data_IF_405604678469
#
_entry.id   IF_405604678469
#
_cell.length_a   1.000
_cell.length_b   1.000
_cell.length_c   1.000
_cell.angle_alpha   90.00
_cell.angle_beta   90.00
_cell.angle_gamma   90.00
#
_symmetry.space_group_name_H-M   'P 1'
#
loop_
_entity.id
_entity.type
_entity.pdbx_description
1 polymer ?
#
# COMPACT_ATOMS: atom_id res chain seq x y z
N UNK A 1 -0.93 0.84 21.57
CA UNK A 1 0.19 0.97 20.59
C UNK A 1 0.79 1.79 20.57
N UNK A 2 2.26 1.75 20.32
CA UNK A 2 3.34 2.34 19.29
C UNK A 2 2.45 2.63 18.34
N UNK A 3 1.47 3.17 17.76
CA UNK A 3 1.19 3.68 16.42
C UNK A 3 2.61 3.67 15.85
N UNK A 4 2.52 2.56 14.71
CA UNK A 4 3.65 2.91 13.95
C UNK A 4 3.45 4.19 12.73
N UNK A 5 4.40 4.86 12.47
CA UNK A 5 4.64 6.09 11.55
C UNK A 5 3.87 5.57 10.33
N UNK A 6 3.20 6.08 9.40
CA UNK A 6 3.01 6.17 8.22
C UNK A 6 3.41 6.41 7.43
N UNK A 7 4.02 5.41 6.92
CA UNK A 7 5.51 6.37 5.76
C UNK A 7 5.06 7.13 4.97
N UNK A 8 3.67 6.51 4.00
CA UNK A 8 2.84 6.95 2.93
C UNK A 8 2.83 8.41 3.08
N UNK A 9 2.43 8.70 4.55
CA UNK A 9 1.94 10.22 4.69
C UNK A 9 2.85 11.39 5.01
N UNK A 10 4.54 10.63 4.56
CA UNK A 10 5.75 11.58 5.05
C UNK A 10 5.83 12.72 3.37
N UNK A 11 6.06 13.68 4.35
CA UNK A 11 6.46 14.87 3.18
C UNK A 11 7.54 14.07 2.61
N UNK A 12 7.80 14.62 1.79
CA UNK A 12 8.96 14.35 -0.02
C UNK A 12 10.50 14.85 1.24
N UNK A 13 11.40 14.48 1.23
CA UNK A 13 12.47 14.64 1.98
C UNK A 13 13.31 15.97 0.90
N UNK A 14 14.01 16.83 1.65
CA UNK A 14 14.38 17.80 0.69
C UNK A 14 15.27 18.21 0.01
N UNK A 15 16.05 16.20 -0.13
CA UNK A 15 16.90 16.28 -1.63
C UNK A 15 16.64 15.60 -2.46
N UNK A 16 15.05 15.50 -2.36
CA UNK A 16 14.00 15.76 -3.87
C UNK A 16 13.75 16.97 -4.32
N UNK A 17 14.31 17.00 -5.80
CA UNK A 17 14.31 18.33 -6.23
C UNK A 17 12.80 18.07 -7.16
N UNK A 18 12.30 19.09 -6.98
CA UNK A 18 11.06 19.53 -8.38
C UNK A 18 11.67 19.71 -9.61
N UNK A 19 11.35 18.89 -10.33
CA UNK A 19 11.59 19.32 -12.14
C UNK A 19 10.88 19.71 -13.11
N UNK A 20 11.16 20.72 -13.04
CA UNK A 20 10.31 21.55 -14.00
C UNK A 20 11.21 22.15 -15.22
N UNK A 21 11.09 21.56 -16.56
CA UNK A 21 11.89 21.42 -18.09
C UNK A 21 11.55 23.11 -17.90
N UNK A 22 10.24 23.45 -18.07
CA UNK A 22 10.61 25.52 -18.53
C UNK A 22 11.06 26.51 -17.67
N UNK A 23 11.07 25.80 -16.09
CA UNK A 23 11.96 26.56 -15.36
C UNK A 23 13.69 26.64 -15.53
N UNK A 24 14.04 25.02 -15.93
CA UNK A 24 15.19 24.82 -15.86
C UNK A 24 15.48 25.55 -17.76
N UNK A 25 14.74 25.55 -18.07
CA UNK A 25 15.31 26.41 -19.93
C UNK A 25 14.99 27.98 -19.66
N UNK A 26 14.14 28.50 -18.72
CA UNK A 26 14.49 29.60 -18.45
C UNK A 26 15.83 29.89 -18.28
N UNK A 27 16.38 29.39 -16.71
CA UNK A 27 17.49 29.71 -16.37
C UNK A 27 18.81 29.61 -17.21
N UNK A 28 18.32 28.35 -18.05
CA UNK A 28 19.73 28.00 -18.93
C UNK A 28 19.64 29.30 -19.93
N UNK A 29 18.68 29.33 -20.78
CA UNK A 29 18.61 30.59 -21.36
C UNK A 29 19.04 31.62 -20.94
N UNK A 30 18.73 32.20 -19.46
CA UNK A 30 19.12 33.45 -18.56
C UNK A 30 20.95 33.56 -18.76
N UNK A 31 21.51 31.96 -18.09
CA UNK A 31 22.91 32.10 -18.07
C UNK A 31 23.66 32.24 -19.73
N UNK A 32 22.82 31.59 -20.01
CA UNK A 32 23.37 31.55 -22.00
C UNK A 32 23.87 32.80 -22.26
N UNK A 33 22.75 33.83 -21.88
CA UNK A 33 22.66 35.22 -22.24
C UNK A 33 23.55 36.20 -21.30
N UNK A 34 24.00 35.79 -20.12
CA UNK A 34 24.71 36.44 -19.19
C UNK A 34 26.53 36.13 -19.66
N UNK A 35 26.33 35.05 -20.12
CA UNK A 35 27.86 34.88 -21.26
C UNK A 35 28.87 36.24 -22.19
N UNK A 36 27.25 36.85 -22.69
CA UNK A 36 28.15 37.86 -23.81
C UNK A 36 27.80 39.43 -22.66
N UNK A 37 28.66 40.26 -23.33
CA UNK A 37 28.47 41.71 -22.99
C UNK A 37 27.27 41.93 -22.37
N UNK A 38 27.19 43.04 -21.99
CA UNK A 38 25.29 44.00 -21.67
C UNK A 38 24.94 44.61 -23.04
N UNK A 39 25.78 44.57 -23.80
CA UNK A 39 25.65 45.45 -24.93
C UNK A 39 25.05 44.69 -25.96
N UNK A 40 25.22 43.40 -26.37
CA UNK A 40 25.17 41.86 -26.94
C UNK A 40 23.81 41.27 -26.35
N UNK A 41 23.20 41.45 -24.75
CA UNK A 41 22.29 40.75 -24.39
C UNK A 41 20.76 40.51 -24.71
N UNK A 42 20.83 42.14 -25.46
CA UNK A 42 18.93 42.13 -25.80
C UNK A 42 19.06 41.28 -27.21
N UNK A 43 19.95 41.63 -28.24
CA UNK A 43 20.36 40.78 -29.14
C UNK A 43 19.93 39.47 -29.03
N UNK A 44 20.54 38.44 -27.99
CA UNK A 44 20.79 37.32 -27.76
C UNK A 44 18.93 36.54 -27.66
N UNK A 45 18.42 38.16 -26.47
CA UNK A 45 16.92 37.52 -25.48
C UNK A 45 16.61 37.42 -26.46
N UNK A 46 16.25 38.01 -27.57
CA UNK A 46 15.05 38.33 -29.15
C UNK A 46 15.95 36.79 -29.66
N UNK A 47 16.65 36.71 -30.09
CA UNK A 47 16.74 35.50 -30.87
C UNK A 47 16.37 34.15 -30.10
N UNK A 48 16.64 33.90 -29.11
CA UNK A 48 16.19 33.10 -28.28
C UNK A 48 14.42 32.80 -27.74
N UNK A 49 13.67 33.85 -28.09
CA UNK A 49 12.65 34.28 -28.49
C UNK A 49 12.11 33.38 -29.31
N UNK A 50 12.79 32.93 -30.27
CA UNK A 50 12.62 32.31 -31.37
C UNK A 50 12.57 31.06 -31.48
N UNK A 51 11.43 29.84 -31.42
CA UNK A 51 11.20 28.78 -31.33
C UNK A 51 12.10 27.76 -32.61
N UNK A 52 12.14 28.74 -33.57
CA UNK A 52 12.95 28.05 -34.84
C UNK A 52 14.29 28.13 -34.48
N UNK A 53 14.79 28.85 -33.62
CA UNK A 53 16.64 28.93 -33.44
C UNK A 53 17.43 27.87 -32.79
N UNK A 54 18.42 27.40 -33.90
CA UNK A 54 18.75 26.21 -33.61
C UNK A 54 19.19 26.22 -32.25
N UNK A 55 20.20 27.39 -31.38
CA UNK A 55 20.74 27.87 -30.58
C UNK A 55 19.32 27.17 -29.38
N UNK A 56 18.21 27.54 -29.18
CA UNK A 56 17.10 27.13 -28.04
C UNK A 56 16.74 25.39 -28.76
N UNK A 57 16.90 25.03 -29.58
CA UNK A 57 16.80 23.30 -29.61
C UNK A 57 18.16 22.83 -28.90
N UNK A 58 19.16 23.22 -29.54
CA UNK A 58 20.40 22.82 -28.25
C UNK A 58 20.37 22.80 -26.63
N UNK A 59 19.78 24.04 -26.39
CA UNK A 59 19.62 24.22 -24.97
C UNK A 59 18.46 23.84 -24.63
N UNK A 60 17.11 23.42 -25.26
CA UNK A 60 15.92 22.41 -24.77
C UNK A 60 16.86 20.87 -24.65
N UNK A 61 17.41 20.68 -25.66
CA UNK A 61 18.08 19.42 -25.47
C UNK A 61 18.99 19.15 -24.48
N UNK A 62 19.75 19.85 -23.93
CA UNK A 62 21.02 19.95 -22.81
C UNK A 62 20.07 20.47 -21.80
N UNK A 63 19.03 20.58 -21.09
CA UNK A 63 17.56 20.79 -20.01
C UNK A 63 17.21 19.77 -20.30
N UNK A 64 16.64 18.76 -21.41
CA UNK A 64 16.36 17.15 -21.02
C UNK A 64 17.30 16.39 -20.47
N UNK A 65 18.23 16.52 -21.10
CA UNK A 65 19.80 15.70 -20.40
C UNK A 65 19.76 16.38 -18.85
N UNK A 66 19.96 17.39 -18.49
CA UNK A 66 19.75 17.57 -16.64
C UNK A 66 18.84 17.19 -16.17
N UNK A 67 17.51 17.29 -16.57
CA UNK A 67 16.10 16.86 -16.13
C UNK A 67 16.73 15.45 -15.66
N UNK A 68 16.51 14.28 -16.79
CA UNK A 68 17.05 12.74 -16.66
C UNK A 68 18.39 12.76 -15.56
N UNK A 69 18.73 13.62 -15.74
CA UNK A 69 20.52 13.37 -14.65
C UNK A 69 19.36 13.78 -13.32
N UNK A 70 19.00 14.68 -12.71
CA UNK A 70 18.99 15.23 -11.78
C UNK A 70 17.65 14.13 -11.13
N UNK A 71 16.60 13.35 -12.30
CA UNK A 71 15.78 12.63 -11.67
C UNK A 71 15.95 11.18 -11.59
N UNK A 72 17.37 10.63 -12.51
CA UNK A 72 17.81 9.90 -11.69
C UNK A 72 18.28 9.77 -10.16
N UNK A 73 19.14 10.90 -9.96
CA UNK A 73 19.48 11.78 -8.58
C UNK A 73 18.29 11.26 -7.60
N UNK A 74 17.69 11.85 -8.66
CA UNK A 74 15.92 11.46 -7.08
C UNK A 74 15.96 10.62 -6.52
N UNK A 75 15.44 9.58 -8.05
CA UNK A 75 15.22 7.74 -7.80
C UNK A 75 16.63 7.34 -6.90
N UNK A 76 17.43 7.43 -7.24
CA UNK A 76 19.29 7.10 -6.74
C UNK A 76 18.32 7.71 -4.88
N UNK A 77 18.42 8.78 -4.53
CA UNK A 77 17.94 9.10 -3.54
C UNK A 77 16.87 8.35 -2.90
N UNK A 78 15.44 8.10 -3.41
CA UNK A 78 14.26 7.34 -2.74
C UNK A 78 15.01 5.62 -2.63
N UNK A 79 15.55 4.84 -3.03
CA UNK A 79 15.81 3.77 -3.92
C UNK A 79 16.83 3.76 -1.79
N UNK A 80 17.07 4.49 -1.27
CA UNK A 80 18.01 4.44 -0.10
C UNK A 80 16.93 4.48 1.23
N UNK A 81 15.87 4.98 1.10
CA UNK A 81 15.08 5.48 2.51
C UNK A 81 13.72 4.28 2.27
N UNK A 82 13.68 3.66 3.41
CA UNK A 82 12.76 2.90 3.39
C UNK A 82 11.15 3.24 3.45
N UNK A 83 10.88 4.70 3.23
CA UNK A 83 9.50 5.00 2.95
C UNK A 83 9.20 5.07 1.45
N UNK A 84 10.16 5.05 0.22
CA UNK A 84 10.18 5.11 -1.06
C UNK A 84 10.51 4.05 -2.10
N UNK A 85 11.95 3.64 -1.37
CA UNK A 85 12.50 2.04 -1.75
C UNK A 85 11.41 0.93 -2.76
N UNK A 86 11.53 0.09 -3.34
CA UNK A 86 10.64 -0.78 -3.94
C UNK A 86 11.50 -1.33 -4.48
N UNK A 87 10.76 -3.04 -4.94
CA UNK A 87 11.65 -4.02 -5.46
C UNK A 87 12.85 -4.46 -4.61
N UNK A 88 14.04 -4.84 -5.26
CA UNK A 88 15.24 -4.95 -5.23
C UNK A 88 15.67 -4.25 -4.25
N UNK A 89 15.45 -2.80 -4.34
CA UNK A 89 16.39 -1.30 -3.50
C UNK A 89 15.76 -1.86 -2.03
N UNK A 90 14.05 -2.22 -2.33
CA UNK A 90 13.72 -2.30 -0.45
C UNK A 90 13.93 -3.79 -0.02
N UNK A 91 14.50 -4.72 -0.83
CA UNK A 91 15.58 -5.66 -0.04
C UNK A 91 16.46 -5.67 0.36
N UNK A 92 17.34 -4.69 -0.20
CA UNK A 92 18.79 -4.80 0.24
C UNK A 92 18.30 -3.68 2.01
N UNK A 93 17.51 -2.76 2.20
CA UNK A 93 17.16 -1.91 2.68
C UNK A 93 16.48 -2.95 4.20
N UNK A 94 16.09 -4.26 3.89
CA UNK A 94 14.99 -5.13 4.50
C UNK A 94 15.69 -5.90 5.01
N UNK A 95 17.68 -6.25 4.74
CA UNK A 95 18.48 -7.13 4.97
C UNK A 95 19.40 -6.29 6.20
N UNK A 96 19.20 -4.70 6.25
CA UNK A 96 19.70 -4.53 7.45
C UNK A 96 19.30 -4.53 8.59
N UNK A 97 17.45 -4.97 8.58
CA UNK A 97 16.47 -5.05 9.63
C UNK A 97 16.61 -6.93 10.06
N UNK A 98 17.98 -7.17 9.35
CA UNK A 98 17.68 -9.05 9.43
C UNK A 98 16.33 -9.28 8.92
N UNK A 99 15.05 -8.76 8.18
CA UNK A 99 14.28 -9.30 7.36
C UNK A 99 14.41 -9.43 6.09
N UNK A 100 14.14 -10.91 5.51
CA UNK A 100 13.93 -10.50 3.78
C UNK A 100 12.32 -11.09 3.30
N UNK A 101 12.21 -10.73 2.00
CA UNK A 101 10.97 -11.21 1.50
C UNK A 101 10.46 -12.45 1.24
N UNK A 102 9.37 -12.66 1.67
CA UNK A 102 8.75 -13.60 1.95
C UNK A 102 8.10 -14.46 0.89
N UNK A 103 8.45 -15.61 0.47
CA UNK A 103 7.65 -16.33 -1.24
C UNK A 103 5.82 -16.73 -0.37
N UNK A 104 5.57 -16.30 -0.88
CA UNK A 104 3.70 -16.40 -0.72
C UNK A 104 3.43 -17.61 -1.61
N UNK A 105 3.48 -17.93 -2.93
CA UNK A 105 3.16 -18.92 -3.41
C UNK A 105 4.64 -19.28 -4.55
N UNK A 106 5.50 -20.57 -4.09
CA UNK A 106 6.38 -20.90 -5.25
C UNK A 106 5.91 -21.53 -6.20
N UNK A 107 6.72 -21.43 -7.12
CA UNK A 107 6.90 -21.34 -8.66
C UNK A 107 6.32 -22.66 -9.19
N UNK A 108 5.80 -23.21 -9.06
CA UNK A 108 5.61 -24.87 -10.14
C UNK A 108 5.59 -25.03 -11.73
N UNK A 109 6.57 -25.60 -11.90
CA UNK A 109 6.96 -25.68 -13.63
C UNK A 109 5.86 -26.81 -13.77
N UNK A 110 5.82 -27.70 -13.16
CA UNK A 110 4.94 -28.83 -13.28
C UNK A 110 3.77 -29.22 -13.86
N UNK A 111 2.97 -28.20 -13.62
CA UNK A 111 1.94 -28.10 -13.83
C UNK A 111 1.61 -27.00 -15.15
N UNK A 112 0.36 -27.21 -15.87
CA UNK A 112 -0.42 -26.35 -17.38
C UNK A 112 -1.40 -25.58 -17.14
N UNK A 113 -1.55 -24.19 -17.02
CA UNK A 113 0.14 -23.12 -17.16
C UNK A 113 0.88 -23.25 -15.92
N UNK A 114 2.08 -22.98 -16.71
CA UNK A 114 3.13 -22.49 -15.19
C UNK A 114 2.28 -21.77 -14.18
N UNK A 115 2.58 -22.37 -12.33
CA UNK A 115 2.53 -21.43 -11.66
C UNK A 115 3.43 -20.24 -11.40
N UNK A 116 3.24 -19.04 -11.19
CA UNK A 116 4.73 -18.00 -11.17
C UNK A 116 5.02 -18.17 -9.50
N UNK A 117 5.91 -17.20 -9.40
CA UNK A 117 6.51 -17.30 -8.01
C UNK A 117 5.73 -15.68 -7.57
N UNK A 118 5.20 -16.06 -6.66
CA UNK A 118 4.31 -14.71 -5.58
C UNK A 118 5.10 -14.28 -4.28
N UNK A 119 5.85 -13.37 -4.06
CA UNK A 119 6.49 -12.72 -3.23
C UNK A 119 5.63 -11.68 -2.22
N UNK A 120 6.20 -11.99 -1.14
CA UNK A 120 5.46 -10.40 -0.60
C UNK A 120 5.45 -9.01 -1.18
N UNK A 121 4.17 -7.65 -0.83
CA UNK A 121 4.41 -7.07 -1.27
C UNK A 121 5.29 -5.93 -0.31
N UNK A 122 5.39 -4.60 -1.32
CA UNK A 122 6.48 -3.74 -0.88
C UNK A 122 5.88 -3.24 0.00
N UNK A 123 4.57 -3.33 0.13
CA UNK A 123 4.08 -2.55 2.17
C UNK A 123 4.05 -3.13 2.98
N UNK A 124 3.86 -4.53 2.76
CA UNK A 124 3.84 -5.73 3.61
C UNK A 124 5.30 -5.75 4.39
N UNK A 125 6.28 -6.13 3.56
CA UNK A 125 8.00 -6.16 3.51
C UNK A 125 8.54 -4.66 4.32
N UNK A 126 7.39 -3.62 4.00
CA UNK A 126 8.19 -2.24 4.82
C UNK A 126 7.44 -2.35 5.91
N UNK A 127 6.20 -2.73 6.23
CA UNK A 127 5.48 -2.69 7.83
C UNK A 127 6.25 -3.99 8.44
N UNK A 128 7.59 -4.82 8.49
CA UNK A 128 7.98 -6.28 9.01
C UNK A 128 8.93 -5.60 9.06
N UNK A 129 9.52 -3.96 8.18
CA UNK A 129 10.98 -3.66 8.32
C UNK A 129 10.99 -2.72 9.78
N UNK A 130 9.79 -1.80 9.51
CA UNK A 130 9.40 -1.22 10.69
C UNK A 130 9.06 -1.91 12.11
N UNK A 131 8.71 -2.92 12.16
CA UNK A 131 8.33 -3.85 13.12
C UNK A 131 9.71 -4.89 13.73
N UNK A 132 11.02 -4.89 12.83
CA UNK A 132 11.71 -5.75 13.42
C UNK A 132 12.74 -5.21 14.51
N UNK A 133 12.82 -4.31 14.78
CA UNK A 133 13.19 -3.49 15.91
C UNK A 133 12.26 -3.88 17.63
N UNK A 134 10.82 -4.16 17.39
CA UNK A 134 10.24 -4.55 18.21
C UNK A 134 10.59 -6.26 18.66
N UNK A 135 10.67 -7.04 17.38
CA UNK A 135 11.15 -7.94 18.03
C UNK A 135 12.94 -8.55 18.67
N UNK A 136 13.17 -7.95 18.48
CA UNK A 136 14.54 -7.49 19.64
C UNK A 136 14.22 -7.48 21.30
N UNK A 137 12.89 -7.42 21.60
CA UNK A 137 12.21 -7.42 22.70
C UNK A 137 12.06 -8.73 23.48
N UNK A 138 12.50 -9.15 24.37
CA UNK A 138 12.03 -11.14 25.15
C UNK A 138 11.15 -10.50 25.98
N UNK A 139 10.98 -9.34 26.31
CA UNK A 139 10.23 -9.19 27.48
C UNK A 139 8.13 -9.36 27.15
N UNK A 140 7.98 -9.36 26.18
CA UNK A 140 7.30 -10.26 25.01
C UNK A 140 6.08 -8.87 25.12
N UNK A 141 6.64 -8.36 24.49
CA UNK A 141 5.52 -7.10 23.88
C UNK A 141 4.57 -6.94 22.63
N UNK A 142 3.34 -7.08 22.71
CA UNK A 142 2.58 -6.96 21.52
C UNK A 142 2.99 -7.27 20.00
N UNK A 143 3.67 -6.13 20.01
CA UNK A 143 4.37 -5.99 18.46
C UNK A 143 5.71 -6.93 18.14
N UNK A 144 5.99 -7.75 19.50
CA UNK A 144 6.80 -8.18 18.84
C UNK A 144 6.05 -9.98 18.53
N UNK A 145 5.25 -10.46 19.22
CA UNK A 145 4.65 -11.63 18.83
C UNK A 145 3.99 -11.15 17.63
N UNK A 146 3.82 -9.94 16.63
CA UNK A 146 3.02 -9.73 15.95
C UNK A 146 4.10 -9.63 14.43
N UNK A 147 5.42 -9.41 14.69
CA UNK A 147 6.22 -9.61 13.99
C UNK A 147 6.62 -10.55 14.10
N UNK A 148 7.05 -11.58 15.00
CA UNK A 148 7.61 -13.15 14.54
C UNK A 148 6.60 -13.61 13.71
N UNK A 149 5.25 -13.55 14.26
CA UNK A 149 3.86 -14.53 13.48
C UNK A 149 3.72 -14.20 12.32
N UNK A 150 3.80 -12.94 11.78
CA UNK A 150 3.83 -12.20 10.22
C UNK A 150 5.19 -12.69 9.68
N UNK A 151 6.16 -12.94 10.32
CA UNK A 151 7.54 -13.24 9.67
C UNK A 151 7.31 -15.10 9.70
N UNK A 152 6.54 -15.95 10.40
CA UNK A 152 6.73 -17.11 10.15
C UNK A 152 6.36 -18.10 9.04
N UNK A 153 5.45 -17.66 7.83
CA UNK A 153 4.89 -17.75 7.02
C UNK A 153 4.53 -16.70 6.09
N UNK A 154 4.60 -17.22 4.66
CA UNK A 154 3.89 -15.99 3.78
C UNK A 154 2.54 -15.63 3.22
N UNK A 155 2.05 -17.12 3.95
CA UNK A 155 0.18 -17.24 3.99
C UNK A 155 0.13 -16.51 5.05
N UNK A 156 0.30 -15.66 6.23
CA UNK A 156 -0.30 -14.79 7.34
C UNK A 156 -0.39 -13.43 6.64
N UNK A 157 -1.66 -12.55 6.65
CA UNK A 157 -1.80 -11.91 5.67
C UNK A 157 -2.16 -10.99 7.21
N UNK A 158 -2.68 -11.08 8.30
CA UNK A 158 -2.84 -10.17 9.56
C UNK A 158 -2.88 -10.94 10.87
N UNK A 159 -2.75 -10.53 11.88
CA UNK A 159 -2.24 -10.89 13.34
C UNK A 159 -2.70 -10.38 14.31
N UNK A 160 -3.33 -10.72 15.16
CA UNK A 160 -4.26 -10.05 16.54
C UNK A 160 -3.57 -10.82 17.40
N UNK A 161 -2.71 -10.29 18.55
CA UNK A 161 -2.22 -10.46 19.81
C UNK A 161 -3.37 -10.23 20.70
N UNK A 162 -3.81 -10.70 22.09
CA UNK A 162 -4.28 -10.04 23.23
C UNK A 162 -3.74 -11.22 24.15
N UNK A 163 -3.78 -11.13 25.38
CA UNK A 163 -3.85 -11.41 26.77
C UNK A 163 -5.20 -11.40 27.50
N UNK A 164 -5.64 -12.75 27.34
CA UNK A 164 -7.33 -12.65 28.26
C UNK A 164 -7.07 -13.15 29.93
N UNK A 165 -5.55 -13.48 29.79
CA UNK A 165 -5.35 -13.75 31.70
C UNK A 165 -3.79 -13.90 31.75
N UNK A 166 -3.40 -13.74 32.95
CA UNK A 166 -2.05 -13.25 33.45
C UNK A 166 -1.17 -14.20 32.20
N UNK A 167 -0.02 -14.36 31.89
CA UNK A 167 1.32 -15.07 31.63
C UNK A 167 0.06 -16.21 30.14
N UNK A 168 -0.77 -15.79 29.69
CA UNK A 168 -1.45 -15.93 28.56
C UNK A 168 -1.48 -15.48 27.55
N UNK A 169 -1.04 -15.70 26.45
CA UNK A 169 -1.33 -14.66 25.62
C UNK A 169 -1.99 -15.56 24.15
N UNK A 170 -2.84 -14.80 23.23
CA UNK A 170 -3.67 -15.59 22.33
C UNK A 170 -3.50 -14.85 20.72
N UNK A 171 -2.65 -15.66 19.82
CA UNK A 171 -2.42 -14.98 18.57
C UNK A 171 -3.60 -15.90 18.02
N UNK A 172 -4.13 -15.01 17.08
CA UNK A 172 -4.90 -15.11 16.04
C UNK A 172 -4.25 -14.62 14.85
N UNK A 173 -4.76 -15.49 13.65
CA UNK A 173 -4.15 -15.65 12.42
C UNK A 173 -4.76 -15.51 11.40
N UNK A 174 -5.09 -14.38 10.50
CA UNK A 174 -5.56 -14.01 9.44
C UNK A 174 -4.98 -14.94 7.65
N UNK A 175 -5.41 -15.93 7.02
CA UNK A 175 -4.35 -16.26 6.24
C UNK A 175 -4.88 -15.76 5.12
N UNK A 176 -3.97 -15.39 3.85
CA UNK A 176 -4.09 -14.78 2.86
C UNK A 176 -4.92 -15.74 1.84
N UNK A 177 -5.12 -17.12 2.07
CA UNK A 177 -5.54 -17.73 0.99
C UNK A 177 -7.74 -17.77 1.19
N UNK A 178 -8.27 -18.61 0.41
CA UNK A 178 -9.55 -18.38 0.72
C UNK A 178 -10.22 -17.18 1.26
N UNK A 179 -11.25 -17.79 2.20
CA UNK A 179 -11.91 -16.69 2.79
C UNK A 179 -11.08 -16.05 4.11
N UNK A 180 -9.82 -16.75 4.21
CA UNK A 180 -8.99 -16.38 5.35
C UNK A 180 -8.56 -17.03 6.89
N UNK A 181 -9.84 -18.48 6.55
CA UNK A 181 -9.13 -19.55 8.15
C UNK A 181 -7.83 -19.69 7.41
N UNK A 182 -7.09 -19.86 8.30
CA UNK A 182 -5.48 -20.63 8.29
C UNK A 182 -5.74 -21.46 8.66
N UNK A 183 -5.11 -22.61 7.31
CA UNK A 183 -4.66 -23.86 7.47
C UNK A 183 -3.73 -24.08 8.92
N UNK A 184 -3.82 -25.70 8.67
CA UNK A 184 -2.89 -26.19 10.01
C UNK A 184 -1.26 -26.41 10.01
N UNK A 185 -1.27 -26.18 8.71
CA UNK A 185 0.22 -26.29 7.93
C UNK A 185 0.83 -24.71 8.72
N UNK A 186 0.02 -23.52 8.51
CA UNK A 186 0.35 -22.20 8.29
C UNK A 186 0.43 -21.97 10.00
N UNK A 187 -0.53 -22.80 10.84
CA UNK A 187 -0.69 -22.56 12.20
C UNK A 187 0.43 -23.20 12.77
N UNK A 188 0.99 -24.01 12.06
CA UNK A 188 1.95 -24.54 13.21
C UNK A 188 3.43 -24.19 13.16
N UNK A 189 3.69 -23.32 11.87
CA UNK A 189 4.99 -22.99 11.46
C UNK A 189 4.60 -21.37 12.42
N UNK A 190 3.51 -20.69 12.59
CA UNK A 190 3.06 -20.19 13.83
C UNK A 190 3.99 -20.25 15.10
N UNK A 191 3.15 -21.43 15.34
CA UNK A 191 3.53 -21.94 16.93
C UNK A 191 4.78 -22.16 17.03
N UNK A 192 5.70 -23.34 16.16
CA UNK A 192 7.07 -22.84 16.37
C UNK A 192 8.15 -22.01 16.42
N UNK A 193 7.47 -21.16 15.57
CA UNK A 193 8.30 -19.56 15.48
C UNK A 193 7.79 -19.61 17.24
N UNK A 194 7.09 -18.57 17.63
CA UNK A 194 6.31 -18.01 18.54
C UNK A 194 7.07 -19.34 19.71
N UNK A 195 7.13 -20.25 19.74
CA UNK A 195 7.61 -21.05 20.64
C UNK A 195 9.37 -21.17 20.95
N UNK A 196 9.67 -20.67 20.09
CA UNK A 196 11.41 -20.64 20.32
C UNK A 196 11.43 -19.86 21.33
N UNK A 197 12.73 -20.59 22.11
CA UNK A 197 13.43 -20.03 23.30
C UNK A 197 13.73 -18.49 23.62
N UNK A 198 14.41 -18.44 22.17
CA UNK A 198 15.08 -16.73 21.68
C UNK A 198 13.92 -15.99 21.69
N UNK A 199 12.53 -16.24 21.20
CA UNK A 199 11.33 -15.27 20.92
C UNK A 199 10.57 -14.81 22.16
N UNK A 200 9.81 -16.27 22.78
CA UNK A 200 9.39 -16.61 23.74
C UNK A 200 9.58 -16.15 25.03
N UNK A 201 8.63 -15.24 26.19
CA UNK A 201 9.39 -14.82 27.39
C UNK A 201 8.57 -16.52 27.86
N UNK A 202 9.91 -16.97 28.91
CA UNK A 202 9.79 -18.11 30.12
C UNK A 202 8.29 -18.16 30.34
N UNK A 203 7.74 -17.02 31.01
CA UNK A 203 6.49 -17.10 31.65
C UNK A 203 5.24 -17.58 30.56
N UNK A 204 5.13 -16.74 29.58
CA UNK A 204 4.14 -16.64 28.90
C UNK A 204 3.72 -18.63 27.83
N UNK A 205 2.53 -18.58 28.38
CA UNK A 205 1.83 -19.74 27.43
C UNK A 205 0.92 -19.52 26.16
N UNK A 206 1.67 -19.42 25.39
CA UNK A 206 1.10 -19.38 23.97
C UNK A 206 0.17 -19.93 23.41
N UNK A 207 -1.02 -19.23 23.04
CA UNK A 207 -2.14 -20.60 21.77
C UNK A 207 -2.02 -19.93 20.63
N UNK A 208 -1.95 -19.87 19.54
CA UNK A 208 -2.09 -19.93 18.17
C UNK A 208 -3.76 -20.29 18.33
N UNK A 209 -4.62 -19.48 16.97
CA UNK A 209 -5.77 -19.96 17.06
C UNK A 209 -5.82 -19.65 15.05
N UNK A 210 -6.97 -19.77 13.98
CA UNK A 210 -7.26 -19.12 12.84
C UNK A 210 -7.79 -18.37 13.32
N UNK A 211 -8.16 -17.21 12.45
CA UNK A 211 -9.37 -16.64 11.96
C UNK A 211 -10.71 -16.68 12.37
N UNK A 212 -11.56 -16.48 12.75
CA UNK A 212 -13.03 -16.58 12.64
C UNK A 212 -13.62 -15.49 11.67
N UNK A 213 -14.33 -16.37 10.58
CA UNK A 213 -14.39 -15.28 9.29
C UNK A 213 -15.83 -14.62 9.42
N UNK A 214 -16.49 -13.72 9.79
CA UNK A 214 -18.05 -12.92 9.09
C UNK A 214 -18.26 -13.08 8.30
N UNK A 215 -18.82 -13.49 7.27
CA UNK A 215 -19.73 -13.13 5.90
C UNK A 215 -20.44 -12.11 5.92
N UNK A 216 -20.28 -11.19 4.70
CA UNK A 216 -21.03 -10.08 4.81
C UNK A 216 -21.17 -10.31 2.80
N UNK A 217 -21.98 -9.22 2.83
CA UNK A 217 -22.84 -8.82 1.65
C UNK A 217 -22.80 -7.37 1.28
N UNK A 218 -22.40 -6.88 -0.08
CA UNK A 218 -22.76 -5.40 -0.18
C UNK A 218 -23.75 -5.34 -1.43
N UNK A 219 -24.81 -4.44 -0.95
CA UNK A 219 -26.08 -4.37 -2.44
C UNK A 219 -26.04 -3.14 -2.05
N UNK A 220 -25.70 -2.06 -2.53
CA UNK A 220 -26.45 -0.89 -3.12
C UNK A 220 -27.07 -0.24 -4.57
N UNK A 221 -27.78 0.68 -4.66
CA UNK A 221 -28.02 1.09 -5.18
C UNK A 221 -27.43 2.85 -5.76
N UNK A 222 -27.04 2.74 -7.24
CA UNK A 222 -26.42 4.31 -7.36
C UNK A 222 -27.15 5.03 -7.81
N UNK A 223 -27.71 6.17 -7.41
CA UNK A 223 -28.61 7.19 -8.49
C UNK A 223 -27.64 7.92 -9.21
N UNK A 224 -27.57 8.29 -10.55
CA UNK A 224 -26.41 8.70 -11.02
C UNK A 224 -26.66 10.08 -11.70
N UNK A 225 -26.03 11.43 -11.81
CA UNK A 225 -26.30 12.35 -12.51
C UNK A 225 -26.85 12.21 -13.83
N UNK A 226 -27.72 12.59 -14.53
CA UNK A 226 -28.03 12.42 -16.03
C UNK A 226 -26.80 13.06 -16.70
N UNK A 227 -26.30 11.66 -17.68
CA UNK A 227 -25.43 11.67 -18.51
C UNK A 227 -24.89 10.90 -19.21
N UNK A 228 -24.05 10.87 -20.44
CA UNK A 228 -24.34 9.75 -21.14
C UNK A 228 -23.17 8.36 -20.84
N UNK A 229 -22.79 8.47 -19.68
CA UNK A 229 -21.22 7.40 -19.36
C UNK A 229 -21.76 6.73 -17.81
N UNK A 230 -22.72 5.90 -18.21
CA UNK A 230 -22.89 5.39 -16.84
C UNK A 230 -22.30 3.65 -16.34
N UNK A 231 -21.38 3.26 -17.70
CA UNK A 231 -20.82 2.24 -17.45
C UNK A 231 -19.76 2.49 -16.90
N UNK A 232 -18.78 3.60 -17.04
CA UNK A 232 -17.38 3.62 -16.69
C UNK A 232 -17.34 4.33 -14.87
N UNK A 233 -19.07 4.62 -14.67
CA UNK A 233 -19.00 5.29 -13.14
C UNK A 233 -19.43 4.02 -12.44
N UNK A 234 -19.93 2.93 -12.79
CA UNK A 234 -20.19 2.03 -12.28
C UNK A 234 -19.34 0.73 -11.92
N UNK A 235 -18.34 0.96 -12.94
CA UNK A 235 -16.76 0.22 -12.95
C UNK A 235 -15.86 0.92 -12.11
N UNK A 236 -15.95 2.20 -12.02
CA UNK A 236 -15.00 2.86 -10.94
C UNK A 236 -15.61 2.80 -9.11
N UNK A 237 -16.98 2.52 -9.38
CA UNK A 237 -17.56 2.10 -7.79
C UNK A 237 -17.22 1.02 -7.64
N UNK A 238 -17.22 0.00 -8.47
CA UNK A 238 -16.87 -1.28 -8.43
C UNK A 238 -15.43 -1.84 -7.69
N UNK A 239 -14.44 -0.82 -8.26
CA UNK A 239 -12.90 -0.70 -8.05
C UNK A 239 -12.83 0.01 -6.48
N UNK A 240 -13.83 1.07 -6.35
CA UNK A 240 -13.94 1.26 -5.29
C UNK A 240 -14.34 0.52 -3.97
N UNK A 241 -15.42 0.22 -4.09
CA UNK A 241 -15.90 -0.78 -3.20
C UNK A 241 -15.35 -2.24 -2.88
N UNK A 242 -14.59 -2.46 -3.74
CA UNK A 242 -13.81 -3.77 -3.86
C UNK A 242 -12.33 -3.44 -3.33
N UNK A 243 -11.55 -2.17 -3.38
CA UNK A 243 -10.67 -1.52 -2.71
C UNK A 243 -10.58 -1.31 -0.64
N UNK A 244 -12.33 -1.27 -0.77
CA UNK A 244 -12.50 -0.57 0.56
C UNK A 244 -12.62 -2.40 1.57
N UNK A 245 -13.27 -3.15 0.54
CA UNK A 245 -13.82 -4.65 1.04
C UNK A 245 -11.96 -5.45 1.48
N UNK A 246 -10.90 -5.19 0.54
CA UNK A 246 -9.94 -5.57 0.75
C UNK A 246 -8.97 -5.15 2.00
N UNK A 247 -9.22 -3.58 2.06
CA UNK A 247 -8.39 -2.74 3.25
C UNK A 247 -9.39 -2.83 4.52
N UNK A 248 -10.33 -3.57 4.33
CA UNK A 248 -11.09 -4.19 5.81
C UNK A 248 -10.88 -5.76 6.07
N UNK A 249 -10.18 -5.71 5.09
CA UNK A 249 -9.94 -7.59 5.57
C UNK A 249 -8.75 -7.86 6.46
N UNK A 250 -9.30 -7.41 7.79
CA UNK A 250 -8.29 -7.25 8.49
C UNK A 250 -8.60 -7.92 10.12
N UNK A 251 -8.21 -8.25 11.07
CA UNK A 251 -8.57 -8.46 12.35
C UNK A 251 -9.30 -7.54 12.76
N UNK A 252 -10.15 -7.55 13.85
CA UNK A 252 -11.05 -6.59 14.53
C UNK A 252 -11.19 -4.87 13.69
N UNK A 253 -11.20 -5.24 12.17
CA UNK A 253 -11.51 -4.10 11.59
C UNK A 253 -13.21 -3.98 11.30
N UNK A 254 -14.14 -3.14 11.89
CA UNK A 254 -15.30 -2.56 11.83
C UNK A 254 -15.40 -2.36 10.36
N UNK A 255 -16.80 -3.17 9.75
CA UNK A 255 -17.17 -2.67 8.15
C UNK A 255 -18.26 -1.55 8.80
N UNK A 256 -18.21 -0.21 8.37
CA UNK A 256 -18.95 0.51 8.75
C UNK A 256 -20.22 0.77 7.69
N UNK A 257 -20.81 1.49 7.99
CA UNK A 257 -21.93 2.21 6.70
C UNK A 257 -21.73 3.19 6.19
N UNK A 258 -20.68 3.97 6.73
CA UNK A 258 -19.83 5.11 6.74
C UNK A 258 -19.02 4.96 5.46
N UNK A 259 -18.35 3.88 6.21
CA UNK A 259 -17.04 3.40 5.09
C UNK A 259 -17.54 2.57 3.54
N UNK A 260 -18.77 2.33 3.49
CA UNK A 260 -19.49 2.01 2.63
C UNK A 260 -19.81 2.99 1.79
N UNK A 261 -20.71 3.97 2.02
CA UNK A 261 -21.09 4.97 1.43
C UNK A 261 -19.78 6.09 1.31
N UNK A 262 -18.80 6.17 1.76
CA UNK A 262 -17.65 6.96 1.33
C UNK A 262 -16.84 6.24 -0.16
N UNK A 263 -16.97 4.96 0.18
CA UNK A 263 -15.99 4.46 -1.08
C UNK A 263 -17.19 4.56 -2.32
N UNK A 264 -18.75 4.27 -2.34
CA UNK A 264 -19.42 3.69 -3.70
C UNK A 264 -19.91 5.68 -3.77
N UNK A 265 -19.73 6.50 -3.04
CA UNK A 265 -19.90 8.11 -3.19
C UNK A 265 -18.87 8.84 -4.26
N UNK A 266 -18.80 8.46 -5.62
CA UNK A 266 -17.32 8.86 -6.49
C UNK A 266 -17.90 9.76 -7.38
N UNK A 267 -17.73 10.61 -8.04
CA UNK A 267 -17.63 11.36 -9.33
C UNK A 267 -18.75 10.95 -9.84
N UNK A 268 -19.67 11.78 -10.40
CA UNK A 268 -21.23 11.13 -11.23
C UNK A 268 -21.83 10.74 -10.37
N UNK A 269 -21.77 9.97 -8.99
CA UNK A 269 -22.88 9.39 -8.31
C UNK A 269 -23.13 10.62 -7.46
N UNK A 270 -24.97 10.56 -7.62
CA UNK A 270 -25.60 11.69 -6.72
C UNK A 270 -26.07 11.10 -5.28
N UNK A 271 -26.58 10.01 -5.42
CA UNK A 271 -26.94 9.72 -3.77
C UNK A 271 -27.14 7.97 -4.46
N UNK A 272 -26.24 7.51 -3.51
CA UNK A 272 -25.88 5.64 -2.68
C UNK A 272 -26.98 5.18 -1.68
N UNK A 273 -28.08 4.27 -2.09
CA UNK A 273 -28.68 3.50 -1.14
C UNK A 273 -28.32 2.24 -1.36
N UNK A 274 -27.81 2.33 0.05
CA UNK A 274 -27.56 1.12 0.74
C UNK A 274 -29.04 -0.11 0.97
N UNK A 275 -28.92 -1.19 0.62
CA UNK A 275 -29.58 -2.06 0.85
C UNK A 275 -29.05 -3.08 2.48
N UNK A 276 -27.30 -3.41 2.12
CA UNK A 276 -27.18 -4.29 2.34
C UNK A 276 -25.88 -3.87 2.41
N UNK A 277 -25.15 -4.21 4.43
CA UNK A 277 -25.36 -4.11 5.22
C UNK A 277 -26.40 -3.21 5.75
N UNK A 278 -27.57 -3.93 6.58
CA UNK A 278 -28.14 -2.25 6.98
C UNK A 278 -28.11 -1.80 8.58
N UNK A 279 -26.74 -2.40 8.95
CA UNK A 279 -26.12 -1.67 10.28
C UNK A 279 -24.51 -2.04 10.03
N UNK A 280 -24.01 -1.44 10.71
CA UNK A 280 -22.40 -1.34 11.43
C UNK A 280 -21.80 -3.03 11.38
N UNK A 281 -21.44 -3.09 11.40
CA UNK A 281 -20.58 -4.97 11.64
C UNK A 281 -19.54 -4.89 12.56
N UNK A 282 -19.67 -4.91 13.61
CA UNK A 282 -18.50 -4.83 14.73
C UNK A 282 -17.77 -5.83 15.03
N UNK A 283 -16.46 -6.08 14.48
CA UNK A 283 -16.16 -7.34 14.82
C UNK A 283 -15.00 -7.12 15.81
N UNK A 284 -15.20 -8.13 17.11
CA UNK A 284 -13.42 -8.12 17.78
C UNK A 284 -12.35 -8.60 17.03
N UNK A 285 -11.36 -8.74 18.09
CA UNK A 285 -10.13 -8.88 17.55
C UNK A 285 -9.59 -10.11 16.83
N UNK A 286 -10.20 -11.41 17.04
CA UNK A 286 -10.34 -12.33 16.56
C UNK A 286 -11.44 -12.66 15.44
N UNK A 287 -12.11 -11.66 15.13
CA UNK A 287 -12.53 -12.02 13.76
C UNK A 287 -12.47 -10.88 12.44
N UNK A 288 -12.63 -12.07 11.60
CA UNK A 288 -12.22 -10.51 10.15
C UNK A 288 -13.39 -11.14 9.32
N UNK A 289 -13.92 -9.66 8.73
CA UNK A 289 -15.04 -9.67 7.77
C UNK A 289 -14.71 -10.43 6.21
N UNK A 290 -15.38 -10.98 5.62
CA UNK A 290 -14.93 -11.68 4.16
C UNK A 290 -16.51 -11.04 3.12
N UNK A 291 -16.50 -10.24 2.52
CA UNK A 291 -17.36 -10.19 1.78
C UNK A 291 -17.26 -10.67 0.44
N UNK A 292 -18.61 -11.44 0.26
CA UNK A 292 -18.72 -12.74 -0.69
C UNK A 292 -19.87 -12.23 -1.90
N UNK A 293 -20.42 -10.91 -1.58
CA UNK A 293 -20.54 -10.89 -2.87
C UNK A 293 -21.16 -8.99 -2.97
N UNK A 294 -20.88 -8.48 -3.67
CA UNK A 294 -20.88 -7.03 -4.20
C UNK A 294 -21.59 -7.23 -5.30
N UNK A 295 -22.98 -5.98 -5.22
CA UNK A 295 -23.96 -6.08 -6.13
C UNK A 295 -24.38 -4.52 -6.41
N UNK A 296 -24.18 -3.94 -7.36
CA UNK A 296 -24.03 -2.49 -7.42
C UNK A 296 -25.32 -2.54 -8.35
N UNK A 297 -26.49 -1.84 -8.27
CA UNK A 297 -27.82 -1.76 -9.63
C UNK A 297 -27.80 0.20 -9.62
N UNK A 298 -27.84 0.10 -10.94
CA UNK A 298 -27.71 1.29 -11.38
C UNK A 298 -29.04 1.88 -11.48
N UNK A 299 -29.35 3.24 -10.96
CA UNK A 299 -30.85 3.71 -11.27
C UNK A 299 -30.55 5.07 -11.59
N UNK A 300 -31.27 5.38 -13.04
CA UNK A 300 -30.92 6.40 -13.77
C UNK A 300 -31.83 7.22 -13.78
N UNK A 301 -31.66 8.45 -14.33
CA UNK A 301 -32.43 9.49 -14.01
C UNK A 301 -33.93 9.49 -14.54
N UNK A 302 -34.07 8.64 -15.74
CA UNK A 302 -35.34 7.80 -16.38
C UNK A 302 -36.01 7.10 -15.66
N UNK A 303 -35.71 6.68 -14.86
CA UNK A 303 -36.15 5.31 -13.44
C UNK A 303 -37.45 6.17 -12.22
N UNK A 304 -37.18 7.57 -12.58
CA UNK A 304 -38.20 8.86 -11.57
C UNK A 304 -39.35 9.30 -12.26
#
# INVERSE_FOLDING_TARGET
MSELVDLSKLDYPKVLEDLDFEQLLAERKAAFIELYPAEKQDYWRAVLALESEPINKLLQENVYLQLLERNRINEAAKATMLAYATGSDLDVIAANFNVQRLIIQQADNSVNPPIEEIKESDTELRLRCQLAFESLSVAGPRSAYIFHALSAHGEVADVSVISPQPAHVTVTILARNGKGTAEESVLNAVRTRLNDENVRPIADRVTVQSAVIQDYQIHAKLHLYRGPEYEPIKQAAQVSIEKYTQERRRLGRDITLSGIYAALHIEGVQRVELIQPQADIVLPTHKAGYCTNINLELVTADDY
#
